data_IF_111728142857
#
_entry.id   IF_111728142857
#
_cell.length_a   1.000
_cell.length_b   1.000
_cell.length_c   1.000
_cell.angle_alpha   90.00
_cell.angle_beta   90.00
_cell.angle_gamma   90.00
#
_symmetry.space_group_name_H-M   'P 1'
#
loop_
_entity.id
_entity.type
_entity.pdbx_description
1 polymer ?
#
# COMPACT_ATOMS: atom_id res chain seq x y z
N UNK A 1 6.38 9.87 -0.82
CA UNK A 1 5.76 9.83 0.71
C UNK A 1 7.22 10.19 1.40
N UNK A 2 7.73 10.56 2.69
CA UNK A 2 8.70 10.41 3.17
C UNK A 2 9.07 9.37 4.09
N UNK A 3 10.01 8.68 3.53
CA UNK A 3 10.90 7.07 4.32
C UNK A 3 11.24 6.83 5.11
N UNK A 4 12.16 8.32 5.31
CA UNK A 4 12.90 8.60 6.71
C UNK A 4 11.41 9.01 7.97
N UNK A 5 10.29 9.31 7.57
CA UNK A 5 9.69 9.32 8.79
C UNK A 5 8.51 8.14 9.14
N UNK A 6 9.06 7.10 7.99
CA UNK A 6 7.79 5.99 8.22
C UNK A 6 8.88 5.07 8.46
N UNK A 7 10.34 5.10 8.21
CA UNK A 7 10.84 4.00 9.18
C UNK A 7 11.34 4.58 10.65
N UNK A 8 11.08 5.48 11.13
CA UNK A 8 11.20 6.23 12.50
C UNK A 8 9.87 5.89 13.22
N UNK A 9 9.20 6.11 12.62
CA UNK A 9 7.56 5.69 13.11
C UNK A 9 7.29 3.97 13.31
N UNK A 10 8.64 3.23 12.67
CA UNK A 10 7.99 1.43 13.04
C UNK A 10 7.20 1.17 11.72
N UNK A 11 6.89 2.08 10.85
CA UNK A 11 5.80 1.03 9.84
C UNK A 11 6.96 -0.21 8.78
N UNK A 12 6.48 -1.01 9.04
CA UNK A 12 6.91 -2.39 8.38
C UNK A 12 5.73 -2.41 6.81
N UNK A 13 4.73 -2.50 7.05
CA UNK A 13 3.31 -2.71 5.91
C UNK A 13 3.24 -1.56 4.90
N UNK A 14 2.77 -1.28 3.61
CA UNK A 14 2.33 -0.30 3.63
C UNK A 14 1.10 -0.79 2.26
N UNK A 15 0.20 -0.38 2.19
CA UNK A 15 -1.21 -0.58 1.36
C UNK A 15 -1.27 0.86 0.63
N UNK A 16 -0.70 0.98 -0.66
CA UNK A 16 -1.22 1.84 -1.46
C UNK A 16 -2.02 1.48 -2.09
N UNK A 17 -3.39 2.53 -1.87
CA UNK A 17 -4.86 2.35 -2.55
C UNK A 17 -5.09 3.30 -3.97
N UNK A 18 -3.93 3.86 -4.12
CA UNK A 18 -3.72 4.57 -5.87
C UNK A 18 -2.20 4.51 -6.09
N UNK A 19 -2.19 3.66 -6.11
CA UNK A 19 -0.62 2.69 -6.83
C UNK A 19 -1.11 3.12 -8.19
N UNK A 20 0.22 4.31 -9.02
CA UNK A 20 0.53 3.97 -10.84
C UNK A 20 0.99 5.52 -11.38
N UNK A 21 1.37 5.81 -11.91
CA UNK A 21 2.04 7.07 -12.67
C UNK A 21 1.12 8.37 -12.77
N UNK A 22 0.06 8.59 -13.56
CA UNK A 22 -1.38 9.46 -13.28
C UNK A 22 -2.04 9.30 -12.33
N UNK A 23 -1.75 10.90 -12.12
CA UNK A 23 -2.53 11.42 -11.04
C UNK A 23 -2.86 10.51 -9.57
N UNK A 24 -1.78 9.37 -9.69
CA UNK A 24 -1.80 8.21 -8.64
C UNK A 24 -0.40 8.77 -7.80
N UNK A 25 -0.37 8.12 -6.66
CA UNK A 25 0.66 7.78 -5.90
C UNK A 25 1.64 7.24 -6.71
N UNK A 26 2.69 7.53 -7.64
CA UNK A 26 3.61 6.92 -7.95
C UNK A 26 4.79 6.66 -7.02
N UNK A 27 4.19 5.69 -6.14
CA UNK A 27 5.35 4.76 -5.74
C UNK A 27 5.12 3.11 -5.78
N UNK A 28 5.88 2.31 -5.90
CA UNK A 28 5.81 0.90 -5.78
C UNK A 28 6.46 0.37 -5.20
N UNK A 29 6.35 -1.55 -4.73
CA UNK A 29 8.00 -1.68 -4.09
C UNK A 29 8.98 -1.39 -4.35
N UNK A 30 9.30 -1.40 -5.66
CA UNK A 30 10.84 -0.47 -5.76
C UNK A 30 11.50 0.64 -4.88
N UNK A 31 10.25 1.42 -4.48
CA UNK A 31 10.65 3.09 -3.67
C UNK A 31 10.98 2.35 -2.27
N UNK A 32 10.29 1.42 -2.28
CA UNK A 32 10.64 1.04 -0.64
C UNK A 32 11.78 -0.07 -0.46
N UNK A 33 12.09 -0.71 -1.53
CA UNK A 33 13.17 -2.09 -1.52
C UNK A 33 13.81 -1.96 -0.34
N UNK A 34 14.82 -0.86 -0.33
CA UNK A 34 15.65 -0.61 0.66
C UNK A 34 15.63 -0.51 2.48
N UNK A 35 13.97 -0.87 2.58
CA UNK A 35 13.41 -0.56 3.84
C UNK A 35 12.76 -2.43 3.97
N UNK A 36 12.64 -2.28 5.02
CA UNK A 36 11.94 -3.59 5.75
C UNK A 36 10.61 -3.60 5.73
N UNK A 37 10.32 -3.23 4.36
CA UNK A 37 8.85 -3.27 4.67
C UNK A 37 7.85 -4.17 3.40
N UNK A 38 6.67 -4.00 4.02
CA UNK A 38 5.92 -5.20 2.78
C UNK A 38 5.02 -4.11 2.14
N UNK A 39 5.11 -4.39 0.86
CA UNK A 39 4.08 -3.71 -0.10
C UNK A 39 3.07 -3.86 -0.54
N UNK A 40 2.17 -3.59 -0.46
CA UNK A 40 0.94 -4.00 -1.63
C UNK A 40 0.61 -2.90 -2.14
N UNK A 41 0.61 -2.83 -3.17
CA UNK A 41 -0.22 -1.75 -3.95
C UNK A 41 -1.97 -2.14 -5.29
N UNK A 42 -2.20 -1.43 -4.60
CA UNK A 42 -3.71 -0.76 -5.76
C UNK A 42 -3.79 -0.10 -6.61
N UNK A 43 -3.90 -0.79 -7.82
CA UNK A 43 -3.89 0.53 -9.19
C UNK A 43 -5.14 0.85 -9.31
N UNK A 44 -5.94 1.70 -8.66
CA UNK A 44 -6.88 2.42 -8.09
C UNK A 44 -7.18 3.41 -9.04
N UNK A 45 -7.83 4.17 -9.12
CA UNK A 45 -8.61 5.57 -9.98
C UNK A 45 -9.63 6.60 -8.49
N UNK A 46 -9.60 7.44 -8.32
CA UNK A 46 -10.85 8.40 -7.64
C UNK A 46 -11.50 8.53 -8.58
N UNK A 47 -12.49 7.60 -9.49
CA UNK A 47 -13.50 7.93 -10.30
C UNK A 47 -14.76 7.11 -9.55
N UNK A 48 -15.91 7.76 -9.72
CA UNK A 48 -17.09 7.06 -9.68
C UNK A 48 -17.27 5.49 -10.49
N UNK A 49 -16.51 5.61 -11.36
CA UNK A 49 -16.71 4.67 -12.51
C UNK A 49 -15.81 2.99 -12.34
N UNK A 50 -14.89 3.40 -11.00
CA UNK A 50 -13.61 2.49 -11.30
C UNK A 50 -14.20 1.97 -9.78
N UNK A 51 -14.62 0.40 -10.54
CA UNK A 51 -14.95 -0.72 -9.40
C UNK A 51 -13.73 -1.04 -8.24
N UNK A 52 -13.86 -0.19 -7.56
CA UNK A 52 -13.33 -0.39 -6.33
C UNK A 52 -13.62 -2.25 -5.35
N UNK A 53 -14.42 -2.43 -5.72
CA UNK A 53 -15.41 -3.94 -4.85
C UNK A 53 -14.54 -4.94 -5.23
N UNK A 54 -13.81 -4.85 -6.46
CA UNK A 54 -12.94 -6.14 -6.91
C UNK A 54 -11.89 -6.42 -5.50
N UNK A 55 -11.49 -5.49 -5.36
CA UNK A 55 -10.40 -5.52 -4.33
C UNK A 55 -10.13 -5.44 -2.63
N UNK A 56 -11.88 -5.50 -2.30
CA UNK A 56 -11.76 -5.48 -1.06
C UNK A 56 -11.99 -6.66 0.22
N UNK A 57 -11.83 -8.05 -0.95
CA UNK A 57 -11.35 -9.26 -0.29
C UNK A 57 -9.84 -9.27 -0.04
N UNK A 58 -9.35 -8.74 -1.21
CA UNK A 58 -7.91 -8.73 -1.45
C UNK A 58 -7.00 -8.02 0.12
N UNK A 59 -7.62 -6.74 -0.49
CA UNK A 59 -7.21 -5.90 0.84
C UNK A 59 -7.47 -5.74 2.14
N UNK A 60 -8.47 -6.31 2.75
CA UNK A 60 -9.11 -6.88 3.63
C UNK A 60 -8.12 -7.97 4.57
N UNK A 61 -7.84 -9.01 3.17
CA UNK A 61 -6.87 -9.82 3.84
C UNK A 61 -5.45 -9.62 4.04
N UNK A 62 -5.32 -8.97 3.41
CA UNK A 62 -3.78 -8.32 3.83
C UNK A 62 -3.59 -7.65 5.09
N UNK A 63 -4.44 -6.62 5.08
CA UNK A 63 -4.59 -6.05 6.28
C UNK A 63 -5.16 -7.03 7.49
N UNK A 64 -5.61 -8.07 7.32
CA UNK A 64 -5.66 -8.89 8.77
C UNK A 64 -4.69 -9.81 8.90
N UNK A 65 -4.07 -10.29 7.95
CA UNK A 65 -2.51 -10.99 7.92
C UNK A 65 -1.88 -10.20 8.59
N UNK A 66 -1.55 -8.25 8.14
CA UNK A 66 -0.71 -7.56 9.02
C UNK A 66 -0.96 -7.89 10.32
N UNK A 67 -2.16 -7.44 10.89
CA UNK A 67 -2.48 -7.38 12.01
C UNK A 67 -2.08 -8.74 13.03
N UNK A 68 -2.66 -9.80 12.05
CA UNK A 68 -2.76 -11.03 13.43
C UNK A 68 -1.00 -11.70 13.73
N UNK A 69 0.22 -11.21 13.20
CA UNK A 69 1.37 -11.39 13.37
C UNK A 69 2.16 -10.18 13.12
N UNK A 70 1.94 -9.32 13.86
CA UNK A 70 2.98 -8.07 14.59
C UNK A 70 4.70 -8.24 14.78
N UNK A 71 4.87 -8.03 13.69
CA UNK A 71 6.71 -8.69 13.84
C UNK A 71 7.29 -7.17 14.85
#
# INVERSE_FOLDING_TARGET
MDRYKLKTMGITHILNAAEGEWNNVDTGAEYYKDMDVNYYGITAEDVPTFNLSQYFYSAAEYIHQTLRNPE
#
